data_IF_594942074060
#
_entry.id   IF_594942074060
#
_cell.length_a   1.000
_cell.length_b   1.000
_cell.length_c   1.000
_cell.angle_alpha   90.00
_cell.angle_beta   90.00
_cell.angle_gamma   90.00
#
_symmetry.space_group_name_H-M   'P 1'
#
loop_
_entity.id
_entity.type
_entity.pdbx_description
1 polymer ?
#
# COMPACT_ATOMS: atom_id res chain seq x y z
N UNK A 1 38.49 -5.71 4.76
CA UNK A 1 38.63 -4.11 5.16
C UNK A 1 39.63 -4.19 6.11
N UNK A 2 40.15 -2.72 5.85
CA UNK A 2 41.34 -2.22 7.09
C UNK A 2 41.02 -1.93 8.22
N UNK A 3 39.91 -2.03 8.42
CA UNK A 3 39.61 -0.83 10.04
C UNK A 3 38.79 -2.36 10.66
N UNK A 4 38.55 -4.02 10.14
CA UNK A 4 38.08 -4.85 10.78
C UNK A 4 36.41 -5.06 10.77
N UNK A 5 35.54 -3.99 9.70
CA UNK A 5 34.21 -3.80 10.21
C UNK A 5 33.84 -4.45 9.09
N UNK A 6 32.93 -5.00 9.13
CA UNK A 6 32.38 -5.19 7.84
C UNK A 6 30.84 -4.42 7.52
N UNK A 7 30.65 -3.35 8.24
CA UNK A 7 29.75 -2.59 7.15
C UNK A 7 29.76 -1.09 8.36
N UNK A 8 30.14 0.15 7.62
CA UNK A 8 30.65 1.38 8.01
C UNK A 8 29.19 2.01 7.71
N UNK A 9 28.97 2.90 8.70
CA UNK A 9 27.65 4.10 8.37
C UNK A 9 28.14 5.00 7.74
N UNK A 10 27.92 5.69 6.95
CA UNK A 10 28.85 6.73 6.51
C UNK A 10 27.10 7.79 5.41
N UNK A 11 27.26 9.32 5.73
CA UNK A 11 25.86 10.35 4.66
C UNK A 11 26.27 10.10 3.59
N UNK A 12 24.96 9.24 2.97
CA UNK A 12 25.07 8.98 1.68
C UNK A 12 24.39 10.09 0.51
N UNK A 13 23.79 11.20 1.36
CA UNK A 13 23.32 11.72 0.17
C UNK A 13 22.23 13.29 1.70
N UNK A 14 21.95 14.20 1.01
CA UNK A 14 21.09 15.15 1.78
C UNK A 14 19.48 15.05 1.17
N UNK A 15 18.61 15.06 1.58
CA UNK A 15 17.28 15.28 1.51
C UNK A 15 16.63 16.32 2.50
N UNK A 16 15.16 16.78 1.79
CA UNK A 16 14.65 17.91 2.33
C UNK A 16 13.33 17.22 2.36
N UNK A 17 12.80 17.30 3.35
CA UNK A 17 11.00 17.03 3.77
C UNK A 17 10.37 18.24 3.96
N UNK A 18 9.37 18.56 3.14
CA UNK A 18 8.17 19.60 3.56
C UNK A 18 7.02 18.79 3.51
N UNK A 19 5.89 19.40 4.61
CA UNK A 19 4.75 18.91 5.16
C UNK A 19 3.71 19.52 5.48
N UNK A 20 2.19 19.35 5.48
CA UNK A 20 1.36 19.71 6.57
C UNK A 20 0.55 18.85 6.98
N UNK A 21 0.49 19.29 8.38
CA UNK A 21 -0.63 18.02 9.43
C UNK A 21 -1.28 18.79 9.98
N UNK A 22 -2.75 18.18 10.08
CA UNK A 22 -3.73 18.72 11.01
C UNK A 22 -4.20 17.73 11.76
N UNK A 23 -4.82 18.21 12.90
CA UNK A 23 -5.65 17.07 14.42
C UNK A 23 -7.15 17.97 14.37
N UNK A 24 -8.00 17.59 13.95
CA UNK A 24 -9.46 17.77 14.39
C UNK A 24 -10.12 17.02 15.30
N UNK A 25 -10.29 17.60 16.59
CA UNK A 25 -11.52 17.20 17.26
C UNK A 25 -12.57 17.93 17.63
N UNK A 26 -13.54 17.33 17.60
CA UNK A 26 -15.27 18.22 17.19
C UNK A 26 -16.15 16.91 18.05
N UNK A 27 -17.02 17.72 19.05
CA UNK A 27 -18.23 17.18 19.47
C UNK A 27 -19.90 17.73 18.72
N UNK A 28 -20.07 16.70 17.65
CA UNK A 28 -20.61 16.85 16.58
C UNK A 28 -22.27 16.92 17.47
N UNK A 29 -22.54 16.28 18.06
CA UNK A 29 -23.75 15.42 19.27
C UNK A 29 -23.58 15.43 20.38
N UNK A 30 -24.24 16.33 21.23
CA UNK A 30 -24.05 16.45 22.61
C UNK A 30 -25.86 16.14 23.43
N UNK A 31 -26.38 15.77 23.98
CA UNK A 31 -27.32 15.80 24.36
C UNK A 31 -27.57 14.38 25.88
N UNK A 32 -28.81 14.38 26.46
CA UNK A 32 -28.29 13.32 27.65
C UNK A 32 -28.23 12.29 27.68
N UNK A 33 -28.55 11.75 26.58
CA UNK A 33 -28.40 10.12 26.23
C UNK A 33 -27.40 9.70 24.96
N UNK A 34 -27.19 11.11 24.21
CA UNK A 34 -25.86 10.82 22.87
C UNK A 34 -25.04 11.49 22.94
N UNK A 35 -24.05 11.27 22.62
CA UNK A 35 -22.80 11.89 22.48
C UNK A 35 -22.09 11.06 21.47
N UNK A 36 -21.98 12.15 20.05
CA UNK A 36 -21.18 11.68 18.88
C UNK A 36 -20.12 12.96 18.92
N UNK A 37 -18.64 12.20 18.91
CA UNK A 37 -17.58 12.73 18.59
C UNK A 37 -16.64 12.14 17.58
N UNK A 38 -15.76 13.13 16.76
CA UNK A 38 -15.19 12.83 15.76
C UNK A 38 -13.81 13.66 15.99
N UNK A 39 -12.65 12.60 16.02
CA UNK A 39 -11.34 12.60 15.71
C UNK A 39 -10.79 12.35 14.46
N UNK A 40 -9.98 13.27 13.81
CA UNK A 40 -9.73 13.33 12.43
C UNK A 40 -8.01 13.81 12.48
N UNK A 41 -6.70 13.08 11.80
CA UNK A 41 -6.21 13.58 11.75
C UNK A 41 -5.38 13.40 10.62
N UNK A 42 -4.50 14.21 9.62
CA UNK A 42 -3.65 13.82 8.63
C UNK A 42 -2.71 14.38 8.48
N UNK A 43 -1.87 14.19 7.43
CA UNK A 43 -0.47 14.94 6.62
C UNK A 43 -0.40 14.68 5.26
N UNK A 44 0.14 15.75 4.85
CA UNK A 44 0.55 15.76 3.25
C UNK A 44 2.23 16.16 3.44
N UNK A 45 2.78 15.15 3.49
CA UNK A 45 4.36 14.99 3.25
C UNK A 45 5.02 14.81 1.74
N UNK A 46 5.65 15.84 1.29
CA UNK A 46 6.31 15.77 0.34
C UNK A 46 7.65 15.64 0.51
N UNK A 47 8.82 14.38 0.35
CA UNK A 47 10.25 14.58 0.16
C UNK A 47 10.94 14.88 -1.39
N UNK A 48 12.16 15.03 -1.47
CA UNK A 48 12.85 15.50 -2.08
C UNK A 48 14.46 15.13 -1.79
N UNK A 49 14.94 14.34 -3.02
CA UNK A 49 16.45 14.31 -2.57
C UNK A 49 17.21 15.43 -2.85
N UNK A 50 18.09 15.86 -2.40
CA UNK A 50 18.97 17.13 -2.70
C UNK A 50 20.24 17.13 -3.56
N UNK A 51 21.21 16.18 -2.96
CA UNK A 51 22.60 15.39 -3.46
C UNK A 51 22.60 14.30 -3.02
N UNK A 52 23.26 13.47 -3.34
CA UNK A 52 24.00 12.07 -3.26
C UNK A 52 25.13 12.19 -3.87
N UNK A 53 25.76 10.71 -3.30
CA UNK A 53 27.48 10.58 -3.53
C UNK A 53 27.49 9.91 -4.44
N UNK A 54 28.88 9.88 -4.59
CA UNK A 54 29.11 9.05 -5.63
C UNK A 54 29.17 7.50 -5.58
N UNK A 55 28.98 6.94 -4.39
CA UNK A 55 28.99 5.58 -3.92
C UNK A 55 27.21 5.72 -3.90
N UNK A 56 26.54 6.06 -3.64
CA UNK A 56 25.12 6.05 -3.83
C UNK A 56 24.65 6.00 -5.05
N UNK A 57 25.48 6.95 -5.81
CA UNK A 57 25.34 6.76 -7.74
C UNK A 57 26.15 5.19 -8.12
N UNK A 58 26.89 4.84 -7.78
CA UNK A 58 27.04 3.40 -8.07
C UNK A 58 26.09 2.35 -7.89
N UNK A 59 25.79 2.64 -6.68
CA UNK A 59 24.44 1.83 -6.24
C UNK A 59 23.15 1.72 -7.15
N UNK A 60 22.84 2.89 -7.56
CA UNK A 60 21.62 3.19 -8.75
C UNK A 60 22.22 2.67 -10.04
N UNK A 61 23.52 2.56 -10.70
CA UNK A 61 23.49 1.78 -11.85
C UNK A 61 23.30 0.33 -10.96
N UNK A 62 23.96 -0.22 -10.31
CA UNK A 62 23.59 -1.66 -10.13
C UNK A 62 21.89 -1.59 -10.05
N UNK A 63 21.27 -1.04 -9.52
CA UNK A 63 19.97 -1.25 -9.04
C UNK A 63 19.27 -0.49 -10.64
N UNK A 64 19.60 0.10 -11.42
CA UNK A 64 18.93 0.34 -12.61
C UNK A 64 19.11 -0.79 -13.50
N UNK A 65 20.27 -2.03 -13.28
CA UNK A 65 20.55 -2.93 -14.47
C UNK A 65 19.59 -3.99 -14.14
N UNK A 66 18.68 -3.96 -12.81
CA UNK A 66 18.00 -4.92 -12.30
C UNK A 66 16.87 -4.77 -13.92
N UNK A 67 15.97 -5.66 -14.72
CA UNK A 67 14.68 -5.88 -15.59
C UNK A 67 13.88 -6.24 -15.34
N UNK A 68 14.04 -7.36 -13.83
CA UNK A 68 12.95 -8.19 -13.66
C UNK A 68 12.53 -8.12 -11.55
N UNK A 69 11.14 -8.25 -11.88
CA UNK A 69 10.54 -8.31 -10.02
C UNK A 69 10.49 -6.88 -9.65
N UNK A 70 10.09 -6.44 -9.04
CA UNK A 70 9.58 -5.02 -8.48
C UNK A 70 11.15 -4.06 -8.69
N UNK A 71 10.59 -2.73 -9.21
CA UNK A 71 11.87 -1.44 -9.32
C UNK A 71 12.48 -1.95 -8.06
N UNK A 72 13.19 -1.46 -8.43
CA UNK A 72 14.34 -1.27 -7.00
C UNK A 72 14.32 0.40 -6.99
N UNK A 73 14.25 0.72 -5.41
CA UNK A 73 14.74 2.64 -5.66
C UNK A 73 16.01 2.76 -6.27
N UNK A 74 15.48 4.03 -6.80
CA UNK A 74 16.83 4.92 -7.17
C UNK A 74 16.73 6.33 -6.61
N UNK A 75 17.66 6.53 -6.47
CA UNK A 75 17.96 7.62 -5.36
C UNK A 75 18.58 9.07 -6.67
N UNK A 76 17.63 10.00 -7.04
CA UNK A 76 18.24 10.78 -8.13
C UNK A 76 17.85 11.96 -7.56
N UNK A 77 18.71 13.16 -7.55
CA UNK A 77 18.47 14.69 -7.53
C UNK A 77 17.42 15.21 -7.74
N UNK A 78 16.81 15.72 -7.39
CA UNK A 78 15.46 16.91 -7.83
C UNK A 78 14.12 15.90 -7.71
N UNK A 79 14.35 14.16 -7.35
CA UNK A 79 13.28 13.00 -6.71
C UNK A 79 13.04 12.92 -5.88
N UNK A 80 12.08 12.06 -5.18
CA UNK A 80 11.29 11.22 -4.42
C UNK A 80 12.14 10.39 -3.69
N UNK A 81 12.22 9.65 -2.72
CA UNK A 81 13.40 8.91 -1.80
C UNK A 81 12.34 7.53 -2.07
N UNK A 82 10.92 7.42 -2.62
CA UNK A 82 10.20 6.93 -3.01
C UNK A 82 9.38 6.79 -4.51
N UNK A 83 10.40 7.39 -5.37
CA UNK A 83 10.11 7.57 -6.72
C UNK A 83 9.97 6.10 -7.37
N UNK A 84 9.06 5.13 -7.82
CA UNK A 84 9.01 3.98 -9.09
C UNK A 84 9.70 4.49 -10.36
N UNK A 85 10.58 3.98 -10.32
CA UNK A 85 11.37 3.68 -11.65
C UNK A 85 11.00 2.68 -12.44
N UNK A 86 10.14 2.79 -13.90
CA UNK A 86 10.32 1.74 -14.70
C UNK A 86 9.88 2.30 -15.95
N UNK A 87 10.21 1.15 -17.06
CA UNK A 87 9.83 1.47 -18.28
C UNK A 87 8.32 2.07 -18.77
N UNK A 88 8.59 2.97 -19.28
CA UNK A 88 6.98 3.15 -19.84
C UNK A 88 6.21 2.41 -20.81
N UNK A 89 4.99 2.05 -20.83
CA UNK A 89 4.79 0.21 -21.62
C UNK A 89 3.12 1.39 -22.29
N UNK A 90 3.15 0.91 -23.48
CA UNK A 90 1.60 1.71 -24.03
C UNK A 90 0.72 -0.09 -24.21
N UNK A 91 1.07 -0.84 -23.15
CA UNK A 91 0.44 -2.12 -23.20
C UNK A 91 0.87 -3.39 -23.89
N UNK A 92 -0.56 -4.13 -24.34
CA UNK A 92 0.36 -5.34 -25.13
C UNK A 92 -0.15 -5.47 -26.90
N UNK A 93 0.47 -5.00 -27.58
CA UNK A 93 0.17 -4.73 -28.77
C UNK A 93 -0.69 -5.63 -29.23
N UNK A 94 -2.11 -6.13 -29.93
CA UNK A 94 -3.23 -6.68 -29.93
C UNK A 94 -2.62 -7.46 -31.40
N UNK A 95 -2.05 -7.37 -32.00
CA UNK A 95 -1.94 -7.70 -33.03
C UNK A 95 -0.58 -8.76 -33.02
N UNK A 96 0.70 -8.86 -31.87
CA UNK A 96 1.21 -9.84 -31.26
C UNK A 96 1.20 -10.05 -30.40
N UNK A 97 0.55 -10.07 -29.36
CA UNK A 97 0.55 -10.32 -27.82
C UNK A 97 1.39 -9.88 -27.10
N UNK A 98 2.70 -9.01 -27.77
CA UNK A 98 3.49 -8.63 -27.40
C UNK A 98 3.70 -7.13 -26.73
N UNK A 99 4.38 -6.90 -25.77
CA UNK A 99 4.44 -5.85 -24.71
C UNK A 99 5.16 -4.85 -25.56
N UNK A 100 4.94 -3.25 -26.17
CA UNK A 100 4.93 -2.25 -26.25
C UNK A 100 5.42 -1.24 -25.23
N UNK A 101 7.17 -1.09 -25.34
CA UNK A 101 7.61 -0.13 -24.56
C UNK A 101 7.58 1.11 -24.95
N UNK A 102 8.34 1.91 -24.78
CA UNK A 102 8.28 3.68 -24.88
C UNK A 102 9.34 4.08 -24.49
N UNK A 103 9.84 4.67 -25.52
CA UNK A 103 12.10 4.55 -25.09
C UNK A 103 11.87 6.16 -23.92
N UNK A 104 13.17 6.44 -24.04
CA UNK A 104 13.32 7.80 -23.57
C UNK A 104 12.83 9.13 -24.49
N UNK A 105 12.56 8.78 -25.65
CA UNK A 105 12.80 9.91 -26.75
C UNK A 105 10.72 9.83 -27.00
N UNK A 106 10.11 8.94 -26.76
CA UNK A 106 8.72 8.44 -26.74
C UNK A 106 8.97 7.88 -28.13
N UNK A 107 9.14 6.79 -28.42
CA UNK A 107 9.28 6.02 -30.00
C UNK A 107 8.59 4.62 -28.78
N UNK A 108 7.67 4.04 -29.50
CA UNK A 108 7.35 2.52 -29.64
C UNK A 108 8.39 1.77 -29.90
N UNK A 109 9.02 0.92 -29.28
CA UNK A 109 9.24 -0.41 -29.36
C UNK A 109 9.16 -1.63 -28.91
N UNK A 110 9.70 -2.96 -29.38
CA UNK A 110 9.32 -4.03 -29.05
C UNK A 110 10.57 -4.39 -27.88
N UNK A 111 11.40 -3.83 -27.80
CA UNK A 111 12.93 -4.18 -27.24
C UNK A 111 12.71 -3.25 -25.52
N UNK A 112 12.82 -4.19 -24.22
CA UNK A 112 12.82 -3.80 -23.31
C UNK A 112 14.55 -3.13 -23.12
N UNK A 113 14.57 -2.38 -22.53
CA UNK A 113 15.75 -1.72 -22.18
C UNK A 113 15.86 -0.90 -20.78
N UNK A 114 16.94 -1.21 -19.92
CA UNK A 114 16.49 -0.45 -18.38
C UNK A 114 16.80 0.84 -18.74
N UNK A 115 17.93 1.07 -19.78
CA UNK A 115 18.42 3.05 -19.98
C UNK A 115 16.84 3.71 -20.11
N UNK A 116 16.13 3.08 -20.32
CA UNK A 116 14.79 4.04 -21.04
C UNK A 116 13.73 4.00 -19.30
N UNK A 117 14.33 3.39 -18.16
CA UNK A 117 13.42 3.98 -17.25
C UNK A 117 13.87 5.26 -16.49
N UNK A 118 12.04 5.60 -16.41
CA UNK A 118 11.39 7.00 -16.09
C UNK A 118 11.05 6.99 -14.94
N UNK A 119 10.89 8.09 -14.41
CA UNK A 119 9.56 8.01 -13.24
C UNK A 119 7.94 7.82 -13.46
N UNK A 120 7.59 6.83 -13.06
CA UNK A 120 6.48 6.55 -13.48
C UNK A 120 5.29 6.87 -12.75
N UNK A 121 5.37 6.75 -11.27
CA UNK A 121 5.04 6.89 -10.37
C UNK A 121 5.49 7.26 -8.39
N UNK A 122 4.91 7.66 -7.69
CA UNK A 122 5.82 7.82 -5.99
C UNK A 122 4.82 6.97 -5.47
N UNK A 123 5.32 6.18 -4.93
CA UNK A 123 4.84 5.57 -3.58
C UNK A 123 4.13 6.26 -2.44
N UNK A 124 4.93 7.38 -1.85
CA UNK A 124 4.44 8.51 -1.18
C UNK A 124 2.53 9.28 -1.48
N UNK A 125 2.01 8.83 0.04
CA UNK A 125 0.52 9.35 -0.63
C UNK A 125 1.18 11.06 -0.57
N UNK A 126 -0.48 11.12 -0.91
CA UNK A 126 -0.52 12.79 -1.21
C UNK A 126 -1.10 13.32 0.26
N UNK A 127 -2.02 12.18 0.63
CA UNK A 127 -2.71 12.41 1.93
C UNK A 127 -2.69 11.28 2.64
N UNK A 128 -2.41 11.03 4.30
CA UNK A 128 -2.74 10.29 5.10
C UNK A 128 -3.05 10.39 6.68
N UNK A 129 -3.90 9.33 6.72
CA UNK A 129 -3.92 9.81 8.58
C UNK A 129 -5.30 8.70 9.18
N UNK A 130 -5.82 9.42 10.17
CA UNK A 130 -6.95 8.32 10.57
C UNK A 130 -8.08 9.29 11.11
N UNK A 131 -9.32 8.50 11.74
CA UNK A 131 -10.54 8.87 11.65
C UNK A 131 -10.89 8.06 12.85
N UNK A 132 -11.45 8.74 13.51
CA UNK A 132 -11.74 7.90 15.13
C UNK A 132 -13.35 8.78 15.58
N UNK A 133 -14.38 8.28 15.01
CA UNK A 133 -15.89 8.04 15.53
C UNK A 133 -15.69 7.83 17.01
N UNK A 134 -16.26 8.48 17.49
CA UNK A 134 -16.90 7.66 18.97
C UNK A 134 -18.34 8.51 19.16
N UNK A 135 -19.14 7.09 19.12
CA UNK A 135 -20.31 6.99 19.65
C UNK A 135 -20.91 6.71 21.14
N UNK A 136 -21.32 7.42 21.96
CA UNK A 136 -21.88 7.09 23.25
C UNK A 136 -23.21 7.13 23.18
N UNK A 137 -24.39 6.18 23.88
CA UNK A 137 -25.47 6.22 23.86
C UNK A 137 -25.56 5.92 25.19
N UNK A 138 -26.15 6.90 26.18
CA UNK A 138 -26.10 6.08 27.25
C UNK A 138 -25.17 5.83 28.35
N UNK A 139 -25.24 4.48 28.20
CA UNK A 139 -24.19 3.36 28.90
C UNK A 139 -23.34 2.37 27.96
N UNK A 140 -23.71 3.00 26.66
CA UNK A 140 -22.90 2.25 25.42
C UNK A 140 -22.34 2.89 24.94
N UNK A 141 -21.25 2.28 24.61
CA UNK A 141 -19.91 3.40 23.72
C UNK A 141 -19.75 2.55 22.43
N UNK A 142 -19.71 3.25 21.33
CA UNK A 142 -19.01 2.73 19.93
C UNK A 142 -17.60 3.43 19.30
N UNK A 143 -16.52 2.56 19.75
CA UNK A 143 -15.54 3.42 19.08
C UNK A 143 -14.97 2.90 17.70
N UNK A 144 -14.21 3.42 16.50
CA UNK A 144 -14.02 3.15 15.75
C UNK A 144 -12.80 3.63 15.54
N UNK A 145 -11.43 2.62 14.69
CA UNK A 145 -10.12 3.44 14.59
C UNK A 145 -10.10 2.85 12.98
N UNK A 146 -9.89 4.35 12.06
CA UNK A 146 -9.65 3.87 10.45
C UNK A 146 -8.57 4.86 10.36
N UNK A 147 -7.75 3.90 9.45
CA UNK A 147 -6.56 4.68 8.71
C UNK A 147 -6.95 5.01 7.09
N UNK A 148 -6.73 6.10 6.49
CA UNK A 148 -6.93 6.24 5.52
C UNK A 148 -5.46 6.73 4.96
N UNK A 149 -5.40 6.72 3.53
CA UNK A 149 -4.26 6.88 2.17
C UNK A 149 -4.51 6.72 0.93
N UNK A 150 -4.26 8.13 0.53
CA UNK A 150 -4.49 8.66 -0.76
C UNK A 150 -3.85 8.94 -1.87
N UNK A 151 -3.82 9.12 -3.00
CA UNK A 151 -2.54 9.59 -3.96
C UNK A 151 -1.31 8.50 -4.45
N UNK A 152 -1.10 8.03 -3.47
CA UNK A 152 -0.01 6.96 -3.63
C UNK A 152 -0.01 6.17 -4.72
N UNK A 153 1.24 5.76 -5.42
CA UNK A 153 0.83 5.14 -6.30
C UNK A 153 1.64 3.62 -5.78
N UNK A 154 1.67 2.51 -6.20
CA UNK A 154 2.63 1.20 -6.17
C UNK A 154 2.86 0.07 -7.50
N UNK A 155 4.17 -0.74 -7.48
CA UNK A 155 4.47 -1.45 -8.34
C UNK A 155 4.05 -2.55 -7.70
N UNK A 156 2.42 -2.92 -8.69
CA UNK A 156 1.59 -4.46 -7.88
C UNK A 156 2.69 -5.50 -8.44
N UNK A 157 3.51 -6.07 -7.64
CA UNK A 157 4.57 -6.78 -8.01
C UNK A 157 3.55 -8.31 -8.25
N UNK A 158 2.72 -8.62 -6.91
CA UNK A 158 1.62 -9.74 -7.25
C UNK A 158 0.93 -9.96 -8.12
N UNK A 159 0.48 -8.71 -8.86
CA UNK A 159 0.02 -8.79 -10.25
C UNK A 159 0.70 -8.88 -11.57
N UNK A 160 2.14 -8.97 -11.46
CA UNK A 160 3.17 -9.45 -11.96
C UNK A 160 3.30 -10.94 -12.06
N UNK A 161 3.77 -11.32 -11.01
CA UNK A 161 4.49 -12.51 -10.39
C UNK A 161 2.95 -13.56 -10.67
N UNK A 162 2.09 -13.24 -9.91
CA UNK A 162 0.55 -14.34 -9.84
C UNK A 162 -0.37 -14.15 -10.94
N UNK A 163 -0.67 -13.15 -11.84
CA UNK A 163 -0.81 -13.14 -13.42
C UNK A 163 -0.51 -13.09 -14.13
N UNK A 164 0.78 -12.86 -14.35
CA UNK A 164 0.91 -12.83 -15.90
C UNK A 164 2.27 -13.43 -15.87
N UNK A 165 2.79 -13.79 -14.60
CA UNK A 165 4.02 -14.78 -14.81
C UNK A 165 3.66 -16.11 -14.10
N UNK A 166 2.61 -16.50 -14.19
CA UNK A 166 1.95 -17.93 -13.73
C UNK A 166 2.34 -19.00 -14.09
N UNK A 167 2.82 -20.23 -13.80
CA UNK A 167 3.03 -21.34 -13.84
C UNK A 167 1.88 -21.89 -14.35
N UNK A 168 1.20 -22.72 -15.71
CA UNK A 168 -0.12 -23.11 -16.04
C UNK A 168 -0.06 -24.47 -15.64
N UNK A 169 1.27 -24.87 -14.95
CA UNK A 169 0.79 -26.17 -14.39
C UNK A 169 0.47 -26.16 -12.60
N UNK A 170 0.22 -25.33 -12.31
CA UNK A 170 0.01 -24.52 -10.57
C UNK A 170 -1.28 -24.55 -10.77
N UNK A 171 -2.00 -24.53 -9.80
CA UNK A 171 -2.98 -23.56 -9.28
C UNK A 171 -3.11 -22.15 -9.03
N UNK A 172 -3.60 -21.33 -9.92
CA UNK A 172 -3.56 -20.13 -10.59
C UNK A 172 -4.28 -19.46 -10.45
N UNK A 173 -4.50 -17.76 -10.33
CA UNK A 173 -5.87 -16.63 -10.27
C UNK A 173 -6.26 -16.81 -11.43
N UNK A 174 -7.86 -16.56 -11.75
CA UNK A 174 -8.40 -16.65 -13.14
C UNK A 174 -8.32 -16.14 -14.45
N UNK A 175 -7.90 -15.00 -13.24
CA UNK A 175 -7.77 -13.44 -14.63
C UNK A 175 -6.14 -13.93 -15.41
N UNK A 176 -5.27 -14.80 -15.01
CA UNK A 176 -4.21 -15.34 -15.49
C UNK A 176 -4.83 -15.99 -16.79
N UNK A 177 -5.94 -16.57 -16.96
CA UNK A 177 -7.05 -17.23 -18.18
C UNK A 177 -7.72 -16.16 -19.08
N UNK A 178 -8.65 -15.38 -18.20
CA UNK A 178 -9.26 -14.70 -18.64
C UNK A 178 -8.97 -13.31 -19.35
N UNK A 179 -8.38 -12.62 -18.47
CA UNK A 179 -7.49 -11.49 -18.89
C UNK A 179 -6.22 -11.47 -20.20
N UNK A 180 -6.20 -12.42 -20.72
CA UNK A 180 -4.51 -12.64 -21.44
C UNK A 180 -5.00 -12.44 -22.60
N UNK A 181 -3.92 -11.79 -23.57
CA UNK A 181 -4.10 -12.37 -25.38
C UNK A 181 -3.86 -13.56 -25.79
N UNK A 182 -4.84 -13.86 -26.69
CA UNK A 182 -4.85 -15.06 -27.08
C UNK A 182 -5.42 -15.18 -28.94
N UNK A 183 -5.88 -14.20 -29.09
CA UNK A 183 -6.06 -14.35 -30.46
C UNK A 183 -5.51 -12.79 -31.17
N UNK A 184 -4.97 -12.28 -32.03
CA UNK A 184 -5.15 -11.50 -33.08
C UNK A 184 -6.41 -10.60 -32.38
N UNK A 185 -6.34 -9.37 -32.05
CA UNK A 185 -6.63 -8.19 -32.15
C UNK A 185 -7.88 -8.46 -30.91
N UNK A 186 -7.25 -9.17 -29.74
CA UNK A 186 -7.47 -9.27 -28.60
C UNK A 186 -6.89 -7.97 -27.50
N UNK A 187 -7.81 -7.29 -26.75
CA UNK A 187 -7.28 -6.07 -25.92
C UNK A 187 -7.11 -6.24 -24.38
N UNK A 188 -6.07 -7.17 -24.23
CA UNK A 188 -6.33 -7.80 -22.90
C UNK A 188 -5.07 -7.08 -22.25
N UNK A 189 -4.82 -7.39 -21.17
CA UNK A 189 -3.44 -6.18 -20.40
C UNK A 189 -2.54 -7.58 -19.96
N UNK A 190 -2.49 -8.60 -20.27
CA UNK A 190 -1.62 -9.93 -20.23
C UNK A 190 -1.27 -10.52 -21.64
N UNK A 191 0.23 -10.59 -21.48
CA UNK A 191 1.02 -11.35 -22.76
C UNK A 191 0.42 -12.79 -22.84
N UNK A 192 0.93 -13.49 -23.93
CA UNK A 192 0.33 -14.48 -24.47
C UNK A 192 1.06 -15.26 -23.24
N UNK A 193 0.13 -16.26 -23.00
CA UNK A 193 0.50 -17.50 -22.10
C UNK A 193 1.91 -18.51 -23.00
N UNK A 194 1.33 -18.81 -23.95
CA UNK A 194 2.19 -19.89 -24.72
C UNK A 194 3.53 -19.05 -25.25
N UNK A 195 3.81 -17.39 -24.87
CA UNK A 195 5.00 -16.78 -24.98
C UNK A 195 6.15 -17.30 -24.17
N UNK A 196 7.03 -18.64 -24.33
CA UNK A 196 8.05 -18.58 -23.39
C UNK A 196 9.46 -18.11 -23.10
N UNK A 197 9.35 -17.09 -24.17
CA UNK A 197 10.79 -16.25 -24.55
C UNK A 197 10.24 -15.15 -23.30
N UNK A 198 8.81 -14.97 -22.64
CA UNK A 198 8.94 -13.49 -22.06
C UNK A 198 7.88 -14.08 -21.07
N UNK A 199 8.77 -15.24 -20.46
CA UNK A 199 8.21 -15.62 -19.16
C UNK A 199 8.33 -14.66 -18.02
N UNK A 200 9.15 -13.85 -18.26
CA UNK A 200 9.22 -12.57 -16.91
C UNK A 200 8.70 -11.68 -17.45
N UNK A 201 7.93 -10.80 -16.56
CA UNK A 201 7.50 -9.27 -16.70
C UNK A 201 8.49 -8.45 -16.56
N UNK A 202 8.59 -7.96 -17.48
CA UNK A 202 9.61 -6.57 -17.50
C UNK A 202 9.21 -5.49 -16.45
N UNK A 203 9.79 -4.68 -15.71
CA UNK A 203 9.48 -3.93 -15.06
C UNK A 203 9.20 -2.55 -15.82
N UNK A 204 7.67 -2.53 -16.40
CA UNK A 204 7.06 -1.36 -16.69
C UNK A 204 5.96 -0.79 -15.98
N UNK A 205 5.56 0.47 -16.64
CA UNK A 205 4.19 1.41 -16.08
C UNK A 205 2.68 0.27 -16.44
N UNK A 206 2.61 -0.48 -16.88
CA UNK A 206 1.70 -1.97 -16.46
C UNK A 206 0.86 -1.98 -15.44
N UNK A 207 1.58 -2.16 -14.04
CA UNK A 207 1.93 -2.72 -13.22
C UNK A 207 2.15 -1.73 -12.06
N UNK A 208 2.25 -0.15 -12.06
CA UNK A 208 1.94 0.89 -12.11
C UNK A 208 0.53 1.00 -11.41
N UNK A 209 -0.15 0.86 -10.25
CA UNK A 209 -1.77 1.38 -9.83
C UNK A 209 -1.66 2.47 -8.83
N UNK A 210 -2.88 3.38 -9.16
CA UNK A 210 -3.03 4.45 -7.51
C UNK A 210 -3.55 3.32 -6.26
N UNK A 211 -2.46 3.42 -5.26
CA UNK A 211 -2.81 2.90 -4.36
C UNK A 211 -3.55 3.36 -3.14
N UNK A 212 -5.18 3.77 -3.28
CA UNK A 212 -5.73 4.75 -2.17
C UNK A 212 -6.25 3.36 -1.51
N UNK A 213 -6.17 3.79 -0.33
CA UNK A 213 -6.59 2.94 1.42
C UNK A 213 -7.43 3.44 1.94
N UNK A 214 -8.77 2.94 2.25
CA UNK A 214 -9.78 2.87 3.65
C UNK A 214 -9.04 1.85 4.20
N UNK A 215 -9.27 2.05 5.82
CA UNK A 215 -8.67 0.22 6.53
C UNK A 215 -9.89 0.54 7.95
N UNK A 216 -10.39 -0.15 8.06
CA UNK A 216 -11.31 -0.13 9.83
C UNK A 216 -10.61 -1.61 10.30
N UNK A 217 -9.46 -0.37 11.37
CA UNK A 217 -8.77 -1.68 12.00
C UNK A 217 -9.01 -1.41 12.73
N UNK A 218 -9.86 -1.26 13.67
CA UNK A 218 -10.44 -1.52 15.09
C UNK A 218 -12.73 -1.38 15.12
N UNK A 219 -13.05 -2.24 15.35
CA UNK A 219 -14.63 -1.90 16.05
C UNK A 219 -14.46 -2.17 17.51
N UNK A 220 -14.84 -1.37 18.58
CA UNK A 220 -15.28 -1.75 19.81
C UNK A 220 -16.51 -1.17 20.14
N UNK A 221 -17.20 -2.53 20.42
CA UNK A 221 -18.69 -1.52 21.52
C UNK A 221 -18.42 -2.08 22.80
N UNK A 222 -18.29 -1.55 23.48
CA UNK A 222 -19.10 -1.46 25.28
C UNK A 222 -20.07 -0.91 25.83
N UNK A 223 -20.15 -1.45 26.93
CA UNK A 223 -21.42 -1.34 28.17
C UNK A 223 -21.36 -1.27 29.37
N UNK A 224 -21.48 -0.12 29.69
CA UNK A 224 -20.79 0.41 31.00
C UNK A 224 -22.34 -0.12 32.46
N UNK A 225 -21.85 -1.22 33.12
CA UNK A 225 -23.04 -1.00 33.93
C UNK A 225 -22.27 -0.54 35.25
N UNK A 226 -23.72 0.52 35.75
CA UNK A 226 -23.93 1.58 36.88
C UNK A 226 -24.98 1.50 37.36
N UNK A 227 -25.07 0.07 38.44
CA UNK A 227 -26.17 -0.29 39.35
C UNK A 227 -26.15 -0.60 40.27
N UNK A 228 -26.94 -0.20 41.65
CA UNK A 228 -26.50 -0.76 43.13
C UNK A 228 -26.72 -2.15 43.36
N UNK A 229 -26.20 -3.44 42.82
CA UNK A 229 -26.21 -4.52 42.68
C UNK A 229 -24.63 -4.70 42.97
N UNK A 230 -23.98 -3.90 42.01
CA UNK A 230 -22.12 -4.07 42.02
C UNK A 230 -21.93 -3.25 43.09
N UNK A 231 -22.37 -2.25 44.03
CA UNK A 231 -21.84 -2.00 45.06
C UNK A 231 -22.17 -2.81 45.58
N UNK A 232 -22.85 -3.93 45.99
CA UNK A 232 -23.28 -5.23 47.16
C UNK A 232 -22.56 -6.13 46.65
N UNK A 233 -21.23 -6.18 45.51
CA UNK A 233 -20.65 -7.31 45.30
C UNK A 233 -19.08 -6.94 44.93
N UNK A 234 -18.92 -5.29 45.90
CA UNK A 234 -17.88 -4.70 45.85
C UNK A 234 -17.19 -3.48 44.73
N UNK A 235 -17.98 -3.22 43.51
CA UNK A 235 -17.49 -2.82 42.31
C UNK A 235 -18.66 -1.65 41.77
N UNK A 236 -17.68 -0.32 41.88
CA UNK A 236 -18.60 1.11 41.39
C UNK A 236 -18.84 0.57 40.15
N UNK A 237 -17.94 0.24 39.13
CA UNK A 237 -18.72 -0.17 37.88
C UNK A 237 -18.01 -0.99 37.39
N UNK A 238 -18.96 -1.83 36.20
CA UNK A 238 -18.28 -2.96 35.73
C UNK A 238 -18.31 -2.49 34.03
N UNK A 239 -17.19 -2.50 33.49
CA UNK A 239 -17.52 -1.92 31.89
C UNK A 239 -16.97 -3.98 31.08
N UNK A 240 -18.37 -4.16 30.21
CA UNK A 240 -17.69 -5.00 29.15
C UNK A 240 -17.70 -4.40 27.57
N UNK A 241 -16.53 -5.09 27.08
CA UNK A 241 -16.43 -4.20 25.72
C UNK A 241 -16.16 -6.03 24.94
N UNK A 242 -16.35 -5.59 23.73
CA UNK A 242 -15.91 -6.27 22.99
C UNK A 242 -15.51 -5.78 21.55
N UNK A 243 -14.34 -6.21 21.01
CA UNK A 243 -13.59 -5.84 19.86
C UNK A 243 -13.19 -6.57 18.80
N UNK A 244 -12.93 -6.03 17.65
CA UNK A 244 -12.66 -7.01 16.29
C UNK A 244 -11.30 -5.69 16.01
N UNK A 245 -10.22 -6.58 15.78
CA UNK A 245 -9.34 -5.87 14.76
C UNK A 245 -9.22 -6.59 13.11
N UNK A 246 -8.74 -5.57 12.73
CA UNK A 246 -8.46 -5.56 10.60
C UNK A 246 -10.17 -6.06 10.54
N UNK A 247 -10.65 -5.19 10.64
CA UNK A 247 -12.38 -5.44 10.50
C UNK A 247 -12.29 -5.66 8.86
N UNK A 248 -11.68 -3.98 7.94
CA UNK A 248 -11.66 -4.34 6.82
C UNK A 248 -10.71 -3.59 6.15
N UNK A 249 -10.67 -3.43 4.64
CA UNK A 249 -9.95 -3.24 3.67
C UNK A 249 -10.70 -2.62 2.64
N UNK A 250 -11.04 -1.14 2.62
CA UNK A 250 -11.15 -0.91 1.11
C UNK A 250 -9.30 -0.30 -0.03
N UNK A 251 -9.35 -0.87 -1.02
CA UNK A 251 -8.29 -0.39 -1.89
C UNK A 251 -8.80 -0.53 -3.05
N UNK A 252 -7.73 0.49 -4.32
CA UNK A 252 -7.98 0.39 -5.58
C UNK A 252 -7.12 -0.89 -5.94
N UNK A 253 -6.37 -1.05 -5.47
CA UNK A 253 -5.46 -1.91 -5.70
C UNK A 253 -5.44 -3.56 -4.90
N UNK A 254 -5.90 -4.82 -6.11
CA UNK A 254 -5.83 -6.00 -5.27
C UNK A 254 -4.81 -6.86 -5.27
N UNK A 255 -4.37 -7.15 -4.08
CA UNK A 255 -3.02 -7.44 -3.02
C UNK A 255 -3.61 -8.86 -3.56
N UNK A 256 -3.08 -9.78 -3.87
CA UNK A 256 -2.84 -10.87 -4.04
C UNK A 256 -2.46 -12.11 -2.93
N UNK A 257 -3.36 -11.98 -1.79
CA UNK A 257 -2.77 -12.89 -0.55
C UNK A 257 -2.22 -14.51 -0.99
N UNK A 258 -1.05 -14.61 -1.02
CA UNK A 258 -0.87 -16.00 -0.61
C UNK A 258 -1.54 -16.76 0.23
N UNK A 259 -1.42 -18.26 -0.12
CA UNK A 259 -1.51 -19.41 1.79
C UNK A 259 -0.75 -19.09 2.56
N UNK A 260 0.54 -18.44 2.71
CA UNK A 260 1.73 -18.22 3.29
C UNK A 260 1.52 -17.19 4.63
N UNK A 261 0.56 -16.40 4.32
CA UNK A 261 -0.15 -14.93 4.97
C UNK A 261 -1.80 -15.00 5.18
N UNK A 262 -2.65 -15.73 5.16
CA UNK A 262 -4.06 -15.80 5.18
C UNK A 262 -4.28 -14.83 6.35
N UNK A 263 -5.68 -13.54 5.92
CA UNK A 263 -6.33 -12.83 6.57
C UNK A 263 -6.82 -13.54 8.06
N UNK A 264 -6.33 -12.86 9.14
CA UNK A 264 -7.23 -13.02 10.52
C UNK A 264 -7.28 -11.71 11.00
N UNK A 265 -8.72 -11.99 10.99
CA UNK A 265 -9.99 -11.37 12.46
C UNK A 265 -9.41 -11.30 14.11
N UNK A 266 -8.85 -10.94 14.79
CA UNK A 266 -9.15 -10.59 15.74
C UNK A 266 -10.15 -10.35 16.27
N UNK A 267 -10.78 -10.67 17.62
CA UNK A 267 -11.93 -10.73 18.29
C UNK A 267 -11.42 -10.85 19.69
N UNK A 268 -11.64 -9.64 20.74
CA UNK A 268 -11.43 -9.35 21.85
C UNK A 268 -12.62 -8.80 22.59
N UNK A 269 -12.23 -9.71 24.21
CA UNK A 269 -13.51 -9.45 25.14
C UNK A 269 -12.86 -8.93 25.90
N UNK A 270 -13.54 -8.02 27.01
CA UNK A 270 -12.13 -7.23 27.73
C UNK A 270 -13.87 -7.18 28.84
N UNK A 271 -13.63 -7.52 30.34
CA UNK A 271 -13.90 -6.90 31.40
C UNK A 271 -13.10 -6.18 31.96
N UNK A 272 -13.75 -4.90 33.02
CA UNK A 272 -12.90 -3.79 33.39
C UNK A 272 -14.01 -3.63 34.97
N UNK A 273 -13.54 -4.17 35.73
CA UNK A 273 -13.91 -3.49 37.15
C UNK A 273 -13.02 -2.76 37.53
N UNK A 274 -14.34 -1.76 38.52
CA UNK A 274 -13.68 -0.97 38.83
C UNK A 274 -14.00 -0.78 40.44
N UNK A 275 -13.38 -0.69 41.53
CA UNK A 275 -13.41 -1.20 42.75
C UNK A 275 -13.55 0.47 44.03
#
# INVERSE_FOLDING_TARGET
PSIGETAVKSNLGKQRNKGDEFDIAAVLVQNKDWRFSLKLNGAHNKNKILAISNALAAANDKANASSEGKPKVLYKEGQSTTAIYAVRSAGINPATGKEVFINKNGEYTLTYNTADKVVIGDEAPKLEGSIFPMLSFRNWSLNISMSYKFGGQVYNLTRAANVENVDPKKNVDQRAFDERWKNVNDLFPYLDIADTESRTSYQSSRFVEDDDILEINRIEIAYEFRSNWLKQIGFKRLRLAAGMNDVARLSTVKYERGTSYPFSRGFSFTISPTF
#
